data_IF_145873402352
#
_entry.id   IF_145873402352
#
_cell.length_a   1.000
_cell.length_b   1.000
_cell.length_c   1.000
_cell.angle_alpha   90.00
_cell.angle_beta   90.00
_cell.angle_gamma   90.00
#
_symmetry.space_group_name_H-M   'P 1'
#
loop_
_entity.id
_entity.type
_entity.pdbx_description
1 polymer ?
#
# COMPACT_ATOMS: atom_id res chain seq x y z
N UNK A 1 12.38 -6.24 7.95
CA UNK A 1 12.15 -4.89 7.20
C UNK A 1 12.27 -4.01 7.31
N UNK A 2 12.98 -2.85 7.29
CA UNK A 2 13.15 -1.87 7.68
C UNK A 2 11.83 -0.91 7.68
N UNK A 3 11.90 0.00 8.16
CA UNK A 3 10.60 1.36 8.69
C UNK A 3 10.55 1.60 7.34
N UNK A 4 9.63 1.51 6.83
CA UNK A 4 9.03 2.39 5.27
C UNK A 4 9.35 3.67 5.60
N UNK A 5 9.28 4.63 6.50
CA UNK A 5 9.61 5.75 6.77
C UNK A 5 10.82 6.13 7.95
N UNK A 6 11.52 6.84 7.59
CA UNK A 6 12.50 7.73 8.69
C UNK A 6 11.46 9.11 9.19
N UNK A 7 11.41 9.02 10.57
CA UNK A 7 10.78 10.50 11.26
C UNK A 7 12.33 11.03 12.08
N UNK A 8 12.30 12.05 11.36
CA UNK A 8 13.47 12.41 13.20
C UNK A 8 13.17 13.62 13.56
N UNK A 9 13.35 14.22 14.35
CA UNK A 9 13.64 15.75 14.44
C UNK A 9 14.50 15.85 15.19
N UNK A 10 15.00 17.16 15.52
CA UNK A 10 16.68 17.82 15.93
C UNK A 10 15.94 19.37 16.23
N UNK A 11 16.62 19.37 17.51
CA UNK A 11 17.26 20.88 18.04
C UNK A 11 17.95 21.45 17.03
N UNK A 12 17.40 23.34 16.78
CA UNK A 12 18.21 24.11 16.57
C UNK A 12 17.96 24.92 17.13
N UNK A 13 19.24 26.15 17.30
CA UNK A 13 19.31 27.57 17.31
C UNK A 13 17.99 28.16 17.90
N UNK A 14 17.02 28.70 17.44
CA UNK A 14 15.82 28.67 16.88
C UNK A 14 14.47 28.09 17.11
N UNK A 15 14.68 26.99 18.01
CA UNK A 15 13.49 26.01 17.17
C UNK A 15 14.00 24.27 17.16
N UNK A 16 13.03 23.19 16.69
CA UNK A 16 13.04 22.28 15.93
C UNK A 16 12.79 21.77 14.34
N UNK A 17 13.71 21.29 14.11
CA UNK A 17 13.15 20.47 12.96
C UNK A 17 12.91 19.55 12.67
N UNK A 18 12.00 19.02 12.47
CA UNK A 18 10.95 17.75 11.93
C UNK A 18 11.07 17.28 10.48
N UNK A 19 11.76 16.50 10.04
CA UNK A 19 11.99 15.41 8.99
C UNK A 19 11.28 14.68 9.12
N UNK A 20 10.84 14.17 7.32
CA UNK A 20 9.96 12.84 7.25
C UNK A 20 10.75 12.42 5.85
N UNK A 21 11.18 11.47 5.62
CA UNK A 21 11.85 10.74 4.33
C UNK A 21 11.31 9.30 4.25
N UNK A 22 10.87 9.23 2.66
CA UNK A 22 10.09 8.15 2.09
C UNK A 22 11.27 7.42 1.63
N UNK A 23 12.44 7.40 1.32
CA UNK A 23 13.21 6.90 0.97
C UNK A 23 12.68 5.00 0.29
N UNK A 24 12.93 4.01 1.49
CA UNK A 24 12.31 2.73 1.85
C UNK A 24 11.25 2.33 1.42
N UNK A 25 10.29 2.94 0.83
CA UNK A 25 9.12 2.45 0.29
C UNK A 25 9.04 1.59 -0.22
N UNK A 26 8.51 0.44 -0.63
CA UNK A 26 8.14 -0.72 -1.13
C UNK A 26 7.65 -0.26 -2.57
N UNK A 27 8.15 -1.35 -3.46
CA UNK A 27 7.53 -1.10 -5.38
C UNK A 27 6.29 -1.55 -5.53
N UNK A 28 5.03 -0.81 -4.46
CA UNK A 28 3.99 -1.79 -4.73
C UNK A 28 2.92 -0.54 -4.40
N UNK A 29 2.68 0.56 -5.83
CA UNK A 29 1.81 1.50 -5.87
C UNK A 29 2.73 2.64 -4.92
N UNK A 30 4.20 2.45 -5.44
CA UNK A 30 5.48 3.39 -4.57
C UNK A 30 4.76 4.96 -4.96
N UNK A 31 4.68 5.15 -6.17
CA UNK A 31 4.79 6.83 -6.14
C UNK A 31 2.61 7.66 -5.47
N UNK A 32 2.12 7.08 -5.71
CA UNK A 32 0.96 7.17 -5.50
C UNK A 32 0.59 6.98 -3.48
N UNK A 33 1.79 6.34 -2.70
CA UNK A 33 1.98 6.01 -1.68
C UNK A 33 2.63 7.00 -0.94
N UNK A 34 3.62 7.43 -1.69
CA UNK A 34 4.55 8.13 -1.29
C UNK A 34 4.00 10.18 -1.70
N UNK A 35 3.48 10.15 -2.60
CA UNK A 35 2.46 11.20 -2.86
C UNK A 35 1.45 11.62 -1.26
N UNK A 36 0.72 10.59 -1.28
CA UNK A 36 -0.03 10.71 -0.34
C UNK A 36 0.48 10.63 1.44
N UNK A 37 1.42 9.63 1.81
CA UNK A 37 1.86 9.90 2.54
C UNK A 37 2.60 11.39 2.89
N UNK A 38 3.76 12.27 1.76
CA UNK A 38 3.94 13.63 1.96
C UNK A 38 2.88 14.85 2.56
N UNK A 39 1.21 14.35 1.26
CA UNK A 39 0.56 15.27 1.87
C UNK A 39 -0.05 15.34 3.11
N UNK A 40 -0.10 14.00 3.40
CA UNK A 40 -0.93 13.68 4.81
C UNK A 40 0.13 14.10 6.26
N UNK A 41 1.61 14.07 6.14
CA UNK A 41 2.54 14.61 6.60
C UNK A 41 2.75 16.41 6.58
N UNK A 42 2.61 16.78 5.47
CA UNK A 42 2.46 18.39 5.01
C UNK A 42 1.33 18.78 6.16
N UNK A 43 0.05 18.29 5.58
CA UNK A 43 -1.12 18.48 6.35
C UNK A 43 -0.79 18.77 8.13
N UNK A 44 -0.37 17.07 8.51
CA UNK A 44 -0.39 16.88 10.17
C UNK A 44 0.86 17.94 10.92
N UNK A 45 1.79 18.15 9.98
CA UNK A 45 2.79 19.44 10.45
C UNK A 45 2.31 20.61 10.47
N UNK A 46 1.93 21.19 9.48
CA UNK A 46 1.04 22.39 9.44
C UNK A 46 0.37 22.94 10.09
N UNK A 47 -0.87 21.48 10.85
CA UNK A 47 -1.55 21.55 11.74
C UNK A 47 -1.52 21.61 12.74
N UNK A 48 -0.28 21.18 13.32
CA UNK A 48 0.63 21.20 14.38
C UNK A 48 1.54 22.44 15.15
N UNK A 49 1.47 23.56 13.72
CA UNK A 49 2.18 24.85 14.45
C UNK A 49 3.56 24.88 13.58
N UNK A 50 3.71 24.00 12.74
CA UNK A 50 5.09 23.61 11.77
C UNK A 50 4.89 24.83 11.37
N UNK A 51 6.18 25.61 10.53
CA UNK A 51 6.59 26.05 9.29
C UNK A 51 7.42 25.49 8.26
N UNK A 52 6.68 24.87 6.87
CA UNK A 52 7.53 24.33 5.94
C UNK A 52 8.80 24.92 5.66
N UNK A 53 9.66 24.14 5.61
CA UNK A 53 11.30 24.88 5.48
C UNK A 53 12.07 23.80 4.05
N UNK A 54 11.31 22.99 4.21
CA UNK A 54 11.67 21.85 2.69
C UNK A 54 10.87 21.22 2.48
N UNK A 55 10.77 20.34 1.10
CA UNK A 55 10.10 19.56 0.32
C UNK A 55 10.29 19.24 -1.06
N UNK A 56 10.90 17.85 -1.16
CA UNK A 56 11.26 17.41 -2.24
C UNK A 56 9.89 16.03 -2.70
N UNK A 57 10.35 15.32 -3.33
CA UNK A 57 9.79 14.46 -3.87
C UNK A 57 9.14 12.84 -3.10
N UNK A 58 10.16 12.98 -2.17
CA UNK A 58 10.00 11.65 -0.84
C UNK A 58 10.53 12.20 0.58
N UNK A 59 10.63 13.33 0.50
CA UNK A 59 10.88 14.11 2.17
C UNK A 59 9.85 15.49 1.87
N UNK A 60 9.88 15.81 3.13
CA UNK A 60 9.46 16.75 3.75
C UNK A 60 10.34 17.43 5.49
N UNK A 61 10.10 18.47 5.44
CA UNK A 61 10.65 19.13 6.47
C UNK A 61 10.29 20.05 7.31
N UNK A 62 9.36 20.16 8.67
CA UNK A 62 8.90 21.70 8.90
C UNK A 62 10.02 22.10 10.58
N UNK A 63 10.35 23.04 10.26
CA UNK A 63 10.21 24.04 11.58
C UNK A 63 9.51 24.23 12.55
N UNK A 64 9.63 24.40 14.05
CA UNK A 64 8.73 24.59 14.82
C UNK A 64 9.49 25.30 15.82
N UNK A 65 8.55 26.07 16.15
CA UNK A 65 9.05 27.42 17.99
C UNK A 65 9.63 26.43 19.19
N UNK A 66 10.80 26.91 19.47
CA UNK A 66 11.23 25.83 21.17
C UNK A 66 9.80 25.86 22.23
N UNK A 67 8.93 26.36 22.04
CA UNK A 67 7.67 26.17 22.96
C UNK A 67 7.23 24.74 22.44
N UNK A 68 7.11 24.25 21.26
CA UNK A 68 6.97 22.98 21.28
C UNK A 68 7.66 21.71 21.38
N UNK A 69 8.72 21.49 22.01
CA UNK A 69 9.57 20.74 22.31
C UNK A 69 8.91 19.69 23.29
N UNK A 70 7.96 20.23 23.94
CA UNK A 70 7.08 19.37 24.88
C UNK A 70 6.68 18.39 24.27
N UNK A 71 5.59 18.70 23.43
CA UNK A 71 4.80 17.99 21.84
C UNK A 71 5.89 17.27 20.72
N UNK A 72 7.04 17.64 20.91
CA UNK A 72 7.14 16.55 19.39
C UNK A 72 7.33 15.89 19.29
N UNK A 73 7.46 15.19 20.69
CA UNK A 73 7.52 13.39 20.39
C UNK A 73 6.09 12.96 20.00
N UNK A 74 5.09 13.39 20.88
CA UNK A 74 3.56 13.58 20.36
C UNK A 74 3.18 13.45 18.91
N UNK A 75 4.06 14.48 18.62
CA UNK A 75 3.77 14.90 16.58
C UNK A 75 4.48 13.59 15.96
N UNK A 76 5.83 13.84 16.35
CA UNK A 76 5.99 12.74 15.74
C UNK A 76 5.78 11.61 15.84
N UNK A 77 5.72 11.15 16.94
CA UNK A 77 4.36 9.65 16.89
C UNK A 77 3.33 9.43 16.27
N UNK A 78 2.46 10.75 16.41
CA UNK A 78 1.06 10.48 15.31
C UNK A 78 1.32 10.83 13.87
N UNK A 79 2.42 11.27 13.55
CA UNK A 79 2.93 11.46 12.08
C UNK A 79 3.11 10.02 11.64
N UNK A 80 3.93 8.96 12.59
CA UNK A 80 3.90 7.89 12.03
C UNK A 80 3.40 6.73 12.16
N UNK A 81 1.96 6.82 12.94
CA UNK A 81 0.84 6.67 12.58
C UNK A 81 0.17 6.53 11.04
N UNK A 82 0.18 8.04 11.26
CA UNK A 82 -0.86 8.31 10.19
C UNK A 82 -0.15 7.89 8.70
N UNK A 83 1.21 8.08 8.56
CA UNK A 83 1.92 7.18 7.61
C UNK A 83 2.01 5.91 7.07
N UNK A 84 1.99 4.71 8.38
CA UNK A 84 2.23 4.00 8.51
C UNK A 84 0.78 3.10 7.49
N UNK A 85 -0.31 3.84 8.38
CA UNK A 85 -1.58 3.68 7.39
C UNK A 85 -1.78 4.02 6.27
N UNK A 86 -0.97 4.82 5.53
CA UNK A 86 -1.25 5.45 4.54
C UNK A 86 -0.30 4.15 3.52
N UNK A 87 0.79 3.52 3.98
CA UNK A 87 1.86 2.81 3.74
C UNK A 87 1.34 1.10 3.61
N UNK A 88 0.48 1.33 4.69
CA UNK A 88 -0.17 -0.05 4.71
C UNK A 88 -2.15 -0.62 4.29
N UNK A 89 -1.99 0.67 3.74
CA UNK A 89 -3.33 1.16 3.63
C UNK A 89 -3.56 -0.37 2.16
N UNK A 90 -5.07 -1.11 2.62
CA UNK A 90 -5.28 -2.05 1.39
C UNK A 90 -5.13 -1.40 -0.55
N UNK A 91 -4.79 -2.37 -0.95
CA UNK A 91 -4.35 -2.22 -2.13
C UNK A 91 -5.67 -2.31 -3.03
N UNK A 92 -6.28 -1.61 -4.14
CA UNK A 92 -7.44 -1.67 -5.76
C UNK A 92 -6.68 -2.97 -6.34
N UNK A 93 -7.47 -3.89 -7.20
CA UNK A 93 -7.23 -4.85 -7.99
C UNK A 93 -6.26 -4.17 -8.77
N UNK A 94 -5.57 -2.97 -9.83
CA UNK A 94 -5.04 -2.91 -10.91
C UNK A 94 -3.83 -2.66 -10.15
N UNK A 95 -3.56 -2.24 -9.08
CA UNK A 95 -2.76 -2.09 -8.37
C UNK A 95 -1.60 -3.44 -8.17
N UNK A 96 -2.62 -4.52 -7.59
CA UNK A 96 -1.89 -5.73 -7.20
C UNK A 96 -2.00 -6.33 -8.88
N UNK A 97 -2.56 -6.36 -10.01
CA UNK A 97 -1.80 -6.60 -10.80
C UNK A 97 -0.86 -5.88 -11.36
N UNK A 98 -0.77 -4.49 -10.97
CA UNK A 98 1.15 -4.29 -11.26
C UNK A 98 1.90 -4.86 -11.12
N UNK A 99 1.75 -4.65 -9.18
CA UNK A 99 2.93 -5.56 -8.62
C UNK A 99 3.04 -6.10 -8.24
N UNK A 100 2.18 -7.80 -8.78
CA UNK A 100 2.94 -8.85 -8.87
C UNK A 100 2.92 -9.16 -10.43
N UNK A 101 2.91 -8.34 -11.77
CA UNK A 101 3.34 -8.65 -12.74
C UNK A 101 2.21 -9.95 -13.41
N UNK A 102 0.87 -9.51 -13.38
CA UNK A 102 -0.17 -10.68 -13.35
C UNK A 102 -1.24 -9.89 -13.86
N UNK A 103 -2.14 -10.37 -15.17
CA UNK A 103 -3.36 -10.13 -15.83
C UNK A 103 -4.59 -10.37 -14.99
N UNK A 104 -5.05 -9.38 -15.47
CA UNK A 104 -6.75 -9.30 -14.30
C UNK A 104 -7.28 -10.35 -14.60
N UNK A 105 -7.19 -11.70 -15.55
CA UNK A 105 -7.59 -12.94 -15.62
C UNK A 105 -7.37 -13.90 -14.82
N UNK A 106 -6.08 -13.82 -14.28
CA UNK A 106 -4.90 -14.53 -13.32
C UNK A 106 -5.76 -14.07 -12.20
N UNK A 107 -5.74 -12.95 -11.82
CA UNK A 107 -6.24 -12.34 -10.55
C UNK A 107 -7.10 -12.65 -10.35
N UNK A 108 -8.68 -12.59 -11.25
CA UNK A 108 -9.83 -12.84 -11.09
C UNK A 108 -10.18 -14.73 -10.89
N UNK A 109 -9.38 -15.79 -11.54
CA UNK A 109 -8.77 -16.83 -10.84
C UNK A 109 -8.56 -16.77 -9.42
N UNK A 110 -7.49 -16.47 -9.62
CA UNK A 110 -6.88 -17.10 -8.42
C UNK A 110 -7.59 -16.17 -6.96
N UNK A 111 -8.56 -15.31 -7.47
CA UNK A 111 -9.44 -14.45 -6.26
C UNK A 111 -10.53 -15.25 -5.83
N UNK A 112 -10.85 -15.97 -7.20
CA UNK A 112 -12.18 -16.54 -7.01
C UNK A 112 -11.59 -18.20 -6.20
N UNK A 113 -10.50 -18.75 -6.77
CA UNK A 113 -9.91 -19.83 -5.94
C UNK A 113 -9.60 -19.76 -4.37
N UNK A 114 -9.52 -18.60 -4.14
CA UNK A 114 -9.42 -18.33 -2.52
C UNK A 114 -7.16 -18.16 -2.37
N UNK A 115 -6.79 -18.54 -3.62
CA UNK A 115 -4.90 -18.27 -3.66
C UNK A 115 -4.47 -16.96 -3.38
N UNK A 116 -5.44 -15.57 -3.71
CA UNK A 116 -5.35 -14.67 -3.67
C UNK A 116 -6.10 -13.75 -2.62
N UNK A 117 -5.48 -13.65 -1.35
CA UNK A 117 -6.38 -13.24 -0.36
C UNK A 117 -6.74 -11.69 -0.39
N UNK A 118 -8.23 -11.40 -0.04
CA UNK A 118 -8.81 -10.29 0.22
C UNK A 118 -9.07 -9.86 1.49
N UNK A 119 -9.39 -8.46 1.95
CA UNK A 119 -9.79 -7.82 3.03
C UNK A 119 -10.51 -7.03 3.54
N UNK A 120 -11.90 -6.90 2.50
CA UNK A 120 -12.68 -6.28 2.18
C UNK A 120 -13.28 -6.03 0.71
N UNK A 121 -14.36 -5.34 0.68
CA UNK A 121 -14.80 -4.38 -0.83
C UNK A 121 -14.88 -2.96 -0.38
N UNK A 122 -14.28 -2.12 -1.40
CA UNK A 122 -14.33 -0.37 -1.17
C UNK A 122 -15.72 -0.34 -2.32
N UNK A 123 -16.36 0.62 -1.76
CA UNK A 123 -17.53 0.98 -2.63
C UNK A 123 -17.15 1.94 -3.39
N UNK A 124 -17.02 2.05 -4.98
CA UNK A 124 -16.95 2.63 -5.71
C UNK A 124 -18.37 3.48 -6.75
N UNK A 125 -18.78 4.59 -6.45
CA UNK A 125 -19.86 5.06 -6.72
C UNK A 125 -19.80 6.47 -7.56
N UNK A 126 -20.27 6.36 -8.65
CA UNK A 126 -20.65 7.38 -9.81
C UNK A 126 -22.15 7.63 -9.25
N UNK A 127 -22.58 8.82 -8.90
CA UNK A 127 -23.85 9.19 -9.14
C UNK A 127 -25.12 7.72 -8.56
N UNK A 128 -25.76 7.54 -9.58
CA UNK A 128 -26.69 6.29 -8.72
C UNK A 128 -26.13 4.45 -9.07
N UNK A 129 -25.00 4.68 -9.72
CA UNK A 129 -24.28 3.11 -9.82
C UNK A 129 -23.20 3.32 -8.72
N UNK A 130 -22.96 1.92 -8.09
CA UNK A 130 -22.42 1.59 -6.66
C UNK A 130 -21.61 0.50 -6.91
N UNK A 131 -20.45 0.10 -7.39
CA UNK A 131 -19.84 -0.86 -7.78
C UNK A 131 -19.20 -1.08 -6.25
N UNK A 132 -19.13 -2.66 -5.79
CA UNK A 132 -17.77 -3.48 -4.95
C UNK A 132 -16.89 -4.10 -5.64
N UNK A 133 -15.86 -3.38 -5.18
CA UNK A 133 -14.50 -3.60 -5.83
C UNK A 133 -13.66 -4.30 -4.43
N UNK A 134 -13.47 -5.71 -4.93
CA UNK A 134 -12.19 -6.12 -3.77
C UNK A 134 -11.34 -5.85 -3.20
N UNK A 135 -10.73 -5.59 -2.00
CA UNK A 135 -9.62 -5.06 -1.66
C UNK A 135 -8.52 -5.80 -1.15
N UNK A 136 -7.41 -5.75 -1.59
CA UNK A 136 -6.09 -7.20 -1.53
C UNK A 136 -4.91 -6.57 0.50
N UNK A 137 -5.02 -7.06 0.89
CA UNK A 137 -4.07 -6.69 2.13
C UNK A 137 -2.97 -6.59 1.78
N UNK A 138 -1.82 -5.49 1.89
CA UNK A 138 -0.61 -5.07 1.32
C UNK A 138 0.41 -6.12 1.52
N UNK A 139 0.22 -6.03 3.04
CA UNK A 139 1.28 -7.16 3.36
C UNK A 139 1.34 -8.56 2.53
N UNK A 140 -0.08 -9.09 2.27
CA UNK A 140 -0.16 -10.68 1.82
C UNK A 140 0.84 -10.37 0.14
N UNK A 141 0.05 -8.98 -0.18
CA UNK A 141 0.56 -8.86 -1.89
C UNK A 141 2.19 -8.30 -1.59
N UNK A 142 2.58 -7.89 -0.74
CA UNK A 142 4.24 -7.68 -0.75
C UNK A 142 5.38 -8.81 -0.36
N UNK A 143 4.03 -9.47 0.39
CA UNK A 143 4.83 -10.94 0.28
C UNK A 143 5.32 -12.18 -0.81
N UNK A 144 4.05 -12.05 -1.62
CA UNK A 144 4.31 -12.59 -2.67
C UNK A 144 4.77 -12.11 -3.74
N UNK A 145 4.87 -10.44 -3.85
CA UNK A 145 6.05 -9.62 -4.69
C UNK A 145 7.37 -10.48 -4.20
N UNK A 146 7.62 -10.43 -3.18
CA UNK A 146 9.01 -11.17 -2.84
C UNK A 146 9.31 -12.39 -3.38
N UNK A 147 8.38 -13.35 -3.10
CA UNK A 147 8.49 -15.13 -3.59
C UNK A 147 8.03 -14.99 -5.18
N UNK A 148 8.12 -14.73 -6.07
CA UNK A 148 7.57 -14.75 -7.14
C UNK A 148 7.47 -16.11 -8.06
N UNK A 149 8.18 -17.27 -7.46
CA UNK A 149 7.83 -18.64 -7.78
C UNK A 149 6.81 -18.84 -7.33
N UNK A 150 6.01 -18.62 -6.24
CA UNK A 150 4.70 -18.89 -5.94
C UNK A 150 3.79 -18.65 -7.36
N UNK A 151 3.92 -17.44 -7.54
CA UNK A 151 3.18 -16.88 -9.07
C UNK A 151 3.12 -18.00 -10.47
N UNK A 152 4.64 -18.41 -10.40
CA UNK A 152 5.24 -19.46 -11.47
C UNK A 152 4.08 -20.55 -11.55
N UNK A 153 4.89 -20.92 -9.83
CA UNK A 153 3.83 -22.50 -9.62
C UNK A 153 2.55 -22.42 -9.60
N UNK A 154 1.28 -21.21 -9.43
CA UNK A 154 -0.11 -21.37 -9.61
C UNK A 154 0.21 -21.50 -11.25
N UNK A 155 0.64 -20.58 -12.14
CA UNK A 155 0.86 -20.54 -13.45
C UNK A 155 0.77 -22.09 -14.13
N UNK A 156 1.99 -22.91 -13.44
CA UNK A 156 2.05 -23.89 -14.03
C UNK A 156 1.05 -25.03 -13.49
N UNK A 157 0.68 -24.49 -12.01
CA UNK A 157 -0.40 -25.69 -12.06
C UNK A 157 -2.15 -25.51 -12.34
N UNK A 158 -2.43 -24.14 -13.05
CA UNK A 158 -3.23 -23.71 -14.04
C UNK A 158 -2.59 -24.48 -15.60
N UNK A 159 -1.99 -24.72 -15.91
CA UNK A 159 -1.90 -25.37 -17.43
C UNK A 159 -2.31 -26.77 -17.24
N UNK A 160 -1.63 -27.50 -16.15
CA UNK A 160 -2.29 -28.61 -15.95
C UNK A 160 -3.78 -29.47 -15.37
N UNK A 161 -4.34 -28.16 -15.11
CA UNK A 161 -5.54 -28.38 -14.62
C UNK A 161 -6.55 -28.39 -15.35
N UNK A 162 -6.38 -27.63 -16.58
CA UNK A 162 -6.97 -27.50 -17.96
C UNK A 162 -7.58 -29.03 -18.33
N UNK A 163 -6.68 -29.72 -18.31
CA UNK A 163 -6.91 -31.31 -18.86
C UNK A 163 -7.70 -32.05 -17.93
N UNK A 164 -8.44 -31.94 -17.04
CA UNK A 164 -9.07 -33.25 -16.07
C UNK A 164 -10.64 -32.51 -16.29
N UNK A 165 -10.85 -31.45 -16.68
CA UNK A 165 -12.58 -31.06 -16.96
C UNK A 165 -13.30 -31.27 -18.27
N UNK A 166 -12.19 -31.82 -18.89
CA UNK A 166 -12.57 -32.35 -20.55
C UNK A 166 -12.57 -34.00 -20.79
N UNK A 167 -12.77 -34.70 -19.67
CA UNK A 167 -12.66 -36.13 -19.70
C UNK A 167 -14.04 -36.54 -18.52
N UNK A 168 -15.01 -35.92 -19.11
CA UNK A 168 -16.66 -37.12 -18.63
C UNK A 168 -17.06 -37.32 -19.74
N UNK A 169 -16.81 -38.99 -19.69
CA UNK A 169 -16.81 -40.19 -20.95
C UNK A 169 -18.89 -39.79 -21.14
N UNK A 170 -18.94 -39.71 -22.44
CA UNK A 170 -20.35 -39.86 -23.12
C UNK A 170 -20.27 -41.66 -22.63
N UNK A 171 -21.58 -41.96 -21.76
CA UNK A 171 -22.42 -42.65 -21.98
C UNK A 171 -23.26 -42.41 -22.67
N UNK A 172 -23.78 -43.30 -23.62
CA UNK A 172 -24.75 -43.75 -24.47
C UNK A 172 -25.23 -44.75 -23.84
N UNK A 173 -26.41 -45.33 -23.91
CA UNK A 173 -26.99 -46.48 -23.23
C UNK A 173 -28.00 -46.52 -22.70
N UNK A 174 -29.47 -46.95 -23.32
CA UNK A 174 -30.39 -47.41 -24.20
C UNK A 174 -31.53 -47.47 -24.33
#
# INVERSE_FOLDING_TARGET
>A
MPAASRITWQREEGGFVLSVELDSVPDIDRERRVAASLEVATKHLQKSGGNRIRADATSVSFAFALSAGPRMRGIAQRLREKIDAVLTAPLAPRAVDKALGISQRERLRWYKDGRLPTCGRAKLGHGTHTVHIPLFPFKAIAKLQATPATIEDWRRKDVHGVSEDLAAPTTVQQ
#
